data_IF_807636599902
#
_entry.id   IF_807636599902
#
_cell.length_a   1.000
_cell.length_b   1.000
_cell.length_c   1.000
_cell.angle_alpha   90.00
_cell.angle_beta   90.00
_cell.angle_gamma   90.00
#
_symmetry.space_group_name_H-M   'P 1'
#
loop_
_entity.id
_entity.type
_entity.pdbx_description
1 polymer ?
#
# COMPACT_ATOMS: atom_id res chain seq x y z
N UNK A 1 12.69 -44.63 44.86
CA UNK A 1 13.20 -43.39 46.00
C UNK A 1 11.86 -42.85 45.96
N UNK A 2 11.41 -42.78 47.11
CA UNK A 2 9.75 -41.63 46.81
C UNK A 2 9.41 -40.67 47.32
N UNK A 3 9.13 -39.87 46.73
CA UNK A 3 9.23 -38.34 47.25
C UNK A 3 7.11 -38.28 46.29
N UNK A 4 6.46 -38.06 46.76
CA UNK A 4 5.36 -37.99 48.11
C UNK A 4 5.55 -36.49 48.74
N UNK A 5 4.58 -36.08 48.20
CA UNK A 5 3.03 -35.62 48.14
C UNK A 5 2.71 -33.72 48.26
N UNK A 6 1.48 -33.41 47.61
CA UNK A 6 1.10 -31.96 47.74
C UNK A 6 0.18 -31.78 48.82
N UNK A 7 0.41 -30.53 49.59
CA UNK A 7 -0.45 -30.37 51.11
C UNK A 7 -0.84 -28.84 50.88
N UNK A 8 -1.76 -28.09 50.49
CA UNK A 8 -3.00 -27.81 51.46
C UNK A 8 -2.18 -26.60 52.44
N UNK A 9 -3.48 -25.40 51.94
CA UNK A 9 -3.63 -24.25 53.22
C UNK A 9 -4.88 -23.36 52.08
N UNK A 10 -6.02 -23.56 51.65
CA UNK A 10 -6.96 -23.65 52.89
C UNK A 10 -7.77 -22.45 53.39
N UNK A 11 -9.22 -22.35 53.00
CA UNK A 11 -9.88 -21.37 53.67
C UNK A 11 -9.26 -19.71 53.78
N UNK A 12 -10.94 -19.17 52.87
CA UNK A 12 -11.17 -18.45 53.53
C UNK A 12 -12.92 -18.19 52.61
N UNK A 13 -13.79 -18.43 53.78
CA UNK A 13 -15.25 -18.59 53.48
C UNK A 13 -15.76 -17.58 55.14
N UNK A 14 -17.09 -17.48 54.64
CA UNK A 14 -18.02 -16.70 55.01
C UNK A 14 -17.90 -15.11 55.31
N UNK A 15 -18.44 -14.16 55.68
CA UNK A 15 -19.76 -14.45 55.58
C UNK A 15 -20.11 -12.95 54.79
N UNK A 16 -21.59 -12.55 54.22
CA UNK A 16 -22.57 -11.52 54.83
C UNK A 16 -23.92 -11.93 53.79
N UNK A 17 -25.06 -11.78 54.51
CA UNK A 17 -26.03 -12.48 54.16
C UNK A 17 -27.22 -10.90 53.77
N UNK A 18 -28.22 -11.04 53.32
CA UNK A 18 -29.55 -10.26 53.13
C UNK A 18 -29.66 -9.36 52.28
N UNK A 19 -31.16 -9.31 51.38
CA UNK A 19 -31.62 -8.01 50.81
C UNK A 19 -32.44 -8.60 49.29
N UNK A 20 -32.86 -9.72 49.29
CA UNK A 20 -34.08 -9.51 48.29
C UNK A 20 -34.81 -8.89 48.06
N UNK A 21 -35.27 -8.22 46.99
CA UNK A 21 -36.55 -7.76 46.74
C UNK A 21 -36.70 -7.30 44.80
N UNK A 22 -37.19 -8.31 44.38
CA UNK A 22 -37.20 -7.96 42.85
C UNK A 22 -38.79 -7.33 42.20
N UNK A 23 -38.79 -6.25 42.29
CA UNK A 23 -40.04 -5.39 42.15
C UNK A 23 -40.70 -6.39 40.82
N UNK A 24 -42.14 -6.69 40.90
CA UNK A 24 -43.33 -7.19 39.82
C UNK A 24 -42.81 -5.94 38.67
N UNK A 25 -43.42 -6.41 37.48
CA UNK A 25 -43.91 -5.85 36.32
C UNK A 25 -45.37 -5.14 36.31
N UNK A 26 -45.11 -4.28 35.90
CA UNK A 26 -46.61 -3.38 36.16
C UNK A 26 -47.49 -3.80 34.82
N UNK A 27 -48.71 -4.13 35.51
CA UNK A 27 -50.13 -4.48 34.93
C UNK A 27 -50.54 -3.13 34.30
N UNK A 28 -50.93 -3.16 32.88
CA UNK A 28 -51.54 -2.25 32.33
C UNK A 28 -53.37 -2.57 32.59
N UNK A 29 -53.89 -1.45 33.15
CA UNK A 29 -55.49 -1.67 33.14
C UNK A 29 -55.72 0.26 32.83
N UNK A 30 -56.75 -0.06 31.65
CA UNK A 30 -56.99 1.33 31.23
C UNK A 30 -57.99 2.37 31.70
N UNK A 31 -57.94 3.68 32.37
CA UNK A 31 -58.83 4.07 32.59
C UNK A 31 -58.43 5.56 33.76
N UNK A 32 -58.99 6.77 32.62
CA UNK A 32 -59.33 8.37 33.07
C UNK A 32 -57.94 8.95 33.63
N UNK A 33 -57.66 10.43 33.47
CA UNK A 33 -57.44 11.13 33.37
C UNK A 33 -57.30 12.30 34.86
N UNK A 34 -56.10 12.55 35.43
CA UNK A 34 -55.30 13.84 36.33
C UNK A 34 -54.18 14.55 35.94
N UNK A 35 -54.52 15.52 35.22
CA UNK A 35 -53.38 16.47 35.33
C UNK A 35 -52.39 17.04 36.38
N UNK A 36 -51.25 16.64 36.26
CA UNK A 36 -50.06 17.20 36.94
C UNK A 36 -48.97 17.83 36.57
N UNK A 37 -48.55 19.01 36.14
CA UNK A 37 -47.90 19.28 35.25
C UNK A 37 -46.01 19.33 35.65
N UNK A 38 -45.50 18.57 35.10
CA UNK A 38 -44.22 18.20 35.64
C UNK A 38 -43.55 19.15 34.80
N UNK A 39 -42.42 19.93 35.78
CA UNK A 39 -41.38 20.11 35.05
C UNK A 39 -40.55 19.62 33.94
N UNK A 40 -40.16 20.07 33.07
CA UNK A 40 -39.55 19.24 32.33
C UNK A 40 -38.03 19.39 32.52
N UNK A 41 -37.29 18.98 32.68
CA UNK A 41 -35.69 17.92 32.23
C UNK A 41 -36.16 18.47 30.92
N UNK A 42 -35.19 19.12 30.56
CA UNK A 42 -34.62 18.98 28.61
C UNK A 42 -33.69 17.80 28.36
N UNK A 43 -34.30 17.28 27.44
CA UNK A 43 -33.46 16.22 27.15
C UNK A 43 -32.64 17.06 26.17
N UNK A 44 -30.98 16.32 26.11
CA UNK A 44 -30.24 16.91 25.35
C UNK A 44 -30.68 16.80 23.90
N UNK A 45 -31.08 17.80 23.25
CA UNK A 45 -31.56 18.52 21.68
C UNK A 45 -30.28 17.60 21.33
N UNK A 46 -30.45 16.23 20.18
CA UNK A 46 -29.95 15.65 19.15
C UNK A 46 -30.51 16.66 17.84
N UNK A 47 -29.90 17.99 17.49
CA UNK A 47 -29.65 18.64 16.66
C UNK A 47 -30.19 17.95 15.10
N UNK A 48 -31.24 17.71 14.94
CA UNK A 48 -32.11 17.28 13.57
C UNK A 48 -31.36 18.38 12.34
N UNK A 49 -30.20 17.92 11.80
CA UNK A 49 -29.24 18.42 10.54
C UNK A 49 -30.38 18.63 9.29
N UNK A 50 -31.30 19.90 8.77
CA UNK A 50 -31.92 19.49 7.83
C UNK A 50 -31.26 19.97 6.38
N UNK A 51 -30.88 18.88 6.08
CA UNK A 51 -30.23 18.63 4.75
C UNK A 51 -30.97 18.94 3.55
N UNK A 52 -30.58 19.91 2.67
CA UNK A 52 -31.72 19.66 1.71
C UNK A 52 -31.20 19.01 0.18
N UNK A 53 -32.47 18.09 0.04
CA UNK A 53 -31.98 17.05 -1.45
C UNK A 53 -31.04 17.37 -2.18
N UNK A 54 -31.19 18.94 -2.67
CA UNK A 54 -30.09 19.45 -3.60
C UNK A 54 -29.05 19.53 -2.95
N UNK A 55 -28.73 19.24 -1.94
CA UNK A 55 -27.06 18.98 -1.52
C UNK A 55 -25.97 18.51 -2.27
N UNK A 56 -25.01 18.43 -2.97
CA UNK A 56 -23.98 17.57 -3.16
C UNK A 56 -23.59 16.33 -2.11
N UNK A 57 -23.26 15.73 -2.83
CA UNK A 57 -22.94 14.40 -1.60
C UNK A 57 -21.12 15.22 -1.01
N UNK A 58 -21.25 15.20 0.39
CA UNK A 58 -20.20 15.35 1.42
C UNK A 58 -18.60 14.66 1.04
N UNK A 59 -17.67 14.65 1.05
CA UNK A 59 -16.23 14.09 1.37
C UNK A 59 -14.98 15.01 1.91
N UNK A 60 -14.31 13.95 1.64
CA UNK A 60 -12.88 14.00 2.06
C UNK A 60 -11.65 14.28 1.07
N UNK A 61 -11.37 15.13 1.35
CA UNK A 61 -10.07 15.65 0.21
C UNK A 61 -8.98 15.50 1.15
N UNK A 62 -8.18 14.56 0.62
CA UNK A 62 -6.49 14.44 1.27
C UNK A 62 -6.00 15.23 1.13
N UNK A 63 -5.25 16.26 1.70
CA UNK A 63 -4.07 17.73 1.20
C UNK A 63 -2.80 17.12 1.89
N UNK A 64 -2.50 16.07 2.70
CA UNK A 64 -1.15 15.25 2.91
C UNK A 64 -0.99 13.83 3.24
N UNK A 65 -0.64 13.19 2.33
CA UNK A 65 0.07 13.71 0.56
C UNK A 65 -1.17 14.39 -0.25
N UNK A 66 -0.99 15.00 -0.77
CA UNK A 66 -1.63 15.75 -1.90
C UNK A 66 -2.48 14.37 -3.15
N UNK A 67 -3.53 14.50 -3.36
CA UNK A 67 -4.44 13.05 -3.58
C UNK A 67 -4.05 13.02 -5.07
N UNK A 68 -3.47 14.41 -5.63
CA UNK A 68 -3.57 14.71 -7.61
C UNK A 68 -2.29 14.27 -7.97
N UNK A 69 -1.23 14.46 -6.84
CA UNK A 69 0.17 14.13 -6.80
C UNK A 69 0.65 12.48 -6.77
N UNK A 70 1.75 12.42 -7.38
CA UNK A 70 2.49 10.75 -7.43
C UNK A 70 2.09 9.95 -6.26
N UNK A 71 2.19 8.90 -5.85
CA UNK A 71 2.84 7.80 -4.43
C UNK A 71 3.68 8.66 -3.70
N UNK A 72 3.02 8.81 -2.38
CA UNK A 72 4.08 9.26 -1.31
C UNK A 72 5.01 8.22 -1.15
N UNK A 73 6.52 8.11 -0.61
CA UNK A 73 6.77 7.07 0.01
C UNK A 73 7.55 7.39 1.63
N UNK A 74 7.03 6.25 2.39
CA UNK A 74 7.51 6.78 3.85
C UNK A 74 8.44 5.46 3.97
N UNK A 75 9.50 5.26 5.12
CA UNK A 75 10.38 4.62 5.58
C UNK A 75 9.71 4.27 6.72
N UNK A 76 9.70 2.26 6.86
CA UNK A 76 9.44 1.86 8.10
C UNK A 76 10.39 1.94 8.92
N UNK A 77 11.16 2.87 10.00
CA UNK A 77 11.88 2.91 10.79
C UNK A 77 11.76 3.51 12.17
N UNK A 78 12.34 3.34 13.27
CA UNK A 78 12.13 4.06 14.15
C UNK A 78 12.15 5.61 14.08
N UNK A 79 11.45 6.27 15.01
CA UNK A 79 11.18 7.79 14.90
C UNK A 79 10.82 8.47 13.71
N UNK A 80 10.26 7.79 13.07
CA UNK A 80 9.68 8.13 11.30
C UNK A 80 8.39 8.42 11.53
N UNK A 81 7.46 9.45 11.74
CA UNK A 81 6.06 9.99 11.93
C UNK A 81 5.45 10.31 10.23
N UNK A 82 4.48 9.62 9.96
CA UNK A 82 3.67 9.56 8.77
C UNK A 82 2.31 10.59 9.15
N UNK A 83 2.18 11.62 8.83
CA UNK A 83 0.91 12.66 9.16
C UNK A 83 0.12 12.41 7.46
N UNK A 84 -1.25 12.25 7.73
CA UNK A 84 -1.92 12.24 6.80
C UNK A 84 -3.04 12.94 7.65
N UNK A 85 -3.26 14.34 6.22
CA UNK A 85 -4.38 15.59 6.28
C UNK A 85 -4.97 15.24 5.58
N UNK A 86 -6.05 15.84 5.67
CA UNK A 86 -7.29 16.33 4.96
C UNK A 86 -8.15 17.63 5.09
N UNK A 87 -9.05 18.11 4.21
CA UNK A 87 -10.03 18.84 4.33
C UNK A 87 -11.51 18.03 4.28
N UNK A 88 -12.39 18.31 4.61
CA UNK A 88 -13.49 18.12 4.20
C UNK A 88 -14.48 18.81 3.21
N UNK A 89 -15.40 18.33 2.44
CA UNK A 89 -15.98 18.98 1.00
C UNK A 89 -17.08 18.82 1.53
N UNK A 90 -18.01 19.73 1.63
CA UNK A 90 -19.93 19.39 1.17
C UNK A 90 -20.43 18.89 2.31
N UNK A 91 -19.54 18.46 3.01
CA UNK A 91 -20.18 17.69 4.90
C UNK A 91 -20.97 18.76 5.22
N UNK A 92 -22.01 18.69 5.54
CA UNK A 92 -23.17 19.63 6.22
C UNK A 92 -23.78 18.80 7.81
N UNK A 93 -23.69 17.31 7.84
CA UNK A 93 -23.75 16.54 9.16
C UNK A 93 -22.01 16.17 9.19
N UNK A 94 -21.49 16.58 10.11
CA UNK A 94 -20.40 15.52 10.25
C UNK A 94 -20.63 13.83 10.93
N UNK A 95 -19.74 13.05 10.47
CA UNK A 95 -20.01 11.94 10.86
C UNK A 95 -19.29 12.02 12.58
N UNK A 96 -19.82 10.72 13.36
CA UNK A 96 -20.01 10.66 14.83
C UNK A 96 -17.97 10.26 15.04
N UNK A 97 -17.63 9.33 14.67
CA UNK A 97 -16.35 8.83 14.54
C UNK A 97 -15.71 8.79 12.73
N UNK A 98 -14.75 8.87 13.03
CA UNK A 98 -13.85 8.35 11.46
C UNK A 98 -12.90 7.59 11.98
N UNK A 99 -12.70 6.67 10.95
CA UNK A 99 -11.31 5.76 10.97
C UNK A 99 -10.65 5.53 9.35
N UNK A 100 -9.77 5.50 9.52
CA UNK A 100 -8.72 5.84 8.81
C UNK A 100 -7.67 3.90 8.91
N UNK A 101 -7.90 3.50 7.61
CA UNK A 101 -7.21 1.98 7.39
C UNK A 101 -6.23 2.06 6.03
N UNK A 102 -4.86 1.62 6.35
CA UNK A 102 -4.30 1.26 4.64
C UNK A 102 -4.70 0.39 4.33
N UNK A 103 -5.15 -0.37 2.99
CA UNK A 103 -5.25 -1.29 2.64
C UNK A 103 -4.11 -1.96 1.47
N UNK A 104 -3.27 -2.81 1.14
CA UNK A 104 -2.29 -2.94 0.52
C UNK A 104 -3.10 -4.22 -0.50
N UNK A 105 -2.34 -3.86 -1.42
CA UNK A 105 -3.07 -4.53 -3.09
C UNK A 105 -2.15 -5.93 -2.95
N UNK A 106 -0.89 -6.26 -2.72
CA UNK A 106 0.03 -6.64 -2.52
C UNK A 106 -0.32 -8.10 -1.59
N UNK A 107 -1.06 -8.00 -0.44
CA UNK A 107 -1.06 -8.97 0.70
C UNK A 107 -2.34 -9.07 0.79
N UNK A 108 -3.21 -8.01 0.53
CA UNK A 108 -5.03 -7.99 0.48
C UNK A 108 -4.85 -8.27 1.46
N UNK A 109 -4.71 -7.48 2.26
CA UNK A 109 -4.52 -7.09 3.90
C UNK A 109 -5.07 -5.76 3.97
N UNK A 110 -5.64 -5.30 5.22
CA UNK A 110 -6.06 -4.20 5.34
C UNK A 110 -5.45 -3.59 7.22
N UNK A 111 -4.82 -2.77 7.22
CA UNK A 111 -3.92 -2.29 8.60
C UNK A 111 -5.12 -0.98 8.67
N UNK A 112 -5.61 -1.31 10.29
CA UNK A 112 -5.87 0.00 11.32
C UNK A 112 -4.78 1.12 11.39
N UNK A 113 -5.04 2.26 11.00
CA UNK A 113 -3.93 3.19 11.12
C UNK A 113 -4.40 4.13 12.10
N UNK A 114 -5.84 4.95 12.49
CA UNK A 114 -6.34 5.18 13.63
C UNK A 114 -8.03 4.54 13.17
N UNK A 115 -8.52 3.93 14.77
CA UNK A 115 -9.66 3.69 15.00
C UNK A 115 -10.52 4.37 16.14
N UNK A 116 -11.82 5.40 15.64
CA UNK A 116 -12.60 5.96 16.91
C UNK A 116 -11.85 7.71 16.64
N UNK A 117 -11.54 8.28 15.33
CA UNK A 117 -11.14 9.61 15.78
C UNK A 117 -12.37 10.32 15.54
N UNK A 118 -12.22 11.49 16.10
CA UNK A 118 -13.52 12.38 16.54
C UNK A 118 -13.86 12.97 15.01
N UNK A 119 -14.85 13.24 14.77
CA UNK A 119 -15.56 13.23 13.00
C UNK A 119 -15.75 14.57 12.29
N UNK A 120 -14.96 15.05 13.34
CA UNK A 120 -14.35 16.64 12.71
C UNK A 120 -12.64 16.40 12.42
N UNK A 121 -11.74 15.70 13.00
CA UNK A 121 -10.68 15.45 12.70
C UNK A 121 -9.91 15.75 11.00
N UNK A 122 -9.38 16.28 10.91
CA UNK A 122 -8.24 16.20 9.55
C UNK A 122 -7.24 16.03 9.64
N UNK A 123 -6.72 15.27 10.68
CA UNK A 123 -5.27 15.01 10.54
C UNK A 123 -5.03 13.90 11.71
N UNK A 124 -4.31 12.83 11.16
CA UNK A 124 -3.56 11.57 11.79
C UNK A 124 -2.46 11.78 11.96
N UNK A 125 -1.30 10.81 12.93
CA UNK A 125 -0.14 11.03 12.93
C UNK A 125 -0.13 9.33 13.37
N UNK A 126 0.37 8.58 12.44
CA UNK A 126 1.23 7.29 12.27
C UNK A 126 2.41 7.18 12.68
N UNK A 127 2.60 6.11 13.36
CA UNK A 127 4.26 5.63 13.02
C UNK A 127 4.43 4.21 11.88
N UNK A 128 4.05 3.72 11.01
CA UNK A 128 4.58 2.66 10.69
C UNK A 128 5.50 1.58 11.82
N UNK A 129 6.53 2.06 12.15
CA UNK A 129 7.31 1.15 12.66
C UNK A 129 6.75 0.83 14.37
N UNK A 130 5.83 1.55 14.38
CA UNK A 130 5.30 1.51 16.17
C UNK A 130 4.15 0.87 15.90
N UNK A 131 3.36 0.81 14.50
CA UNK A 131 2.65 -0.06 14.18
C UNK A 131 2.97 -1.62 13.89
N UNK A 132 3.85 -1.86 13.48
CA UNK A 132 4.56 -3.20 12.90
C UNK A 132 4.82 -3.93 14.27
N UNK A 133 5.82 -3.08 15.01
CA UNK A 133 6.38 -3.74 16.41
C UNK A 133 4.71 -3.67 17.35
N UNK A 134 4.37 -3.18 17.25
CA UNK A 134 2.68 -3.27 18.11
C UNK A 134 1.85 -4.41 17.86
N UNK A 135 2.15 -4.82 16.66
CA UNK A 135 1.15 -6.15 15.88
C UNK A 135 1.97 -7.06 16.25
N UNK A 136 3.26 -7.49 15.68
CA UNK A 136 4.42 -8.35 16.42
C UNK A 136 4.02 -8.91 17.73
N UNK A 137 3.58 -8.04 18.64
CA UNK A 137 3.93 -7.51 20.14
C UNK A 137 2.54 -8.78 20.89
N UNK A 138 1.45 -7.91 20.40
CA UNK A 138 0.08 -8.52 20.43
C UNK A 138 -0.59 -9.93 20.15
N UNK A 139 -0.59 -9.60 18.79
CA UNK A 139 -0.57 -11.03 18.19
C UNK A 139 0.21 -11.21 16.92
N UNK A 140 0.67 -12.65 16.83
CA UNK A 140 2.14 -12.83 15.93
C UNK A 140 1.08 -13.40 15.04
N UNK A 141 -0.26 -13.57 14.73
CA UNK A 141 -1.08 -14.43 13.98
C UNK A 141 -1.74 -13.41 13.04
N UNK A 142 -1.58 -12.21 13.49
CA UNK A 142 -2.24 -10.52 12.47
C UNK A 142 -1.13 -10.56 11.47
N UNK A 143 -1.73 -10.18 10.30
CA UNK A 143 -0.42 -9.70 9.27
C UNK A 143 0.82 -8.82 9.21
N UNK A 144 1.43 -9.05 8.91
CA UNK A 144 2.76 -8.25 9.50
C UNK A 144 2.87 -6.95 7.76
N UNK A 145 3.33 -5.75 8.76
CA UNK A 145 3.47 -5.30 7.43
C UNK A 145 4.41 -5.17 6.79
N UNK A 146 4.22 -4.85 5.67
CA UNK A 146 5.28 -5.34 4.24
C UNK A 146 5.43 -3.63 3.72
N UNK A 147 7.18 -3.68 2.79
CA UNK A 147 7.36 -3.12 1.93
C UNK A 147 6.42 -3.32 0.50
N UNK A 148 5.35 -2.15 0.74
CA UNK A 148 4.34 -2.62 -0.57
C UNK A 148 3.84 -1.12 -0.32
N UNK A 149 2.63 -1.30 -1.98
CA UNK A 149 1.65 -0.13 -1.76
C UNK A 149 0.50 -0.22 -1.34
N UNK A 150 0.37 1.08 -0.51
CA UNK A 150 -0.63 1.08 0.35
C UNK A 150 -2.25 2.48 -0.63
N UNK A 151 -2.74 2.32 -0.12
CA UNK A 151 -4.37 2.82 -0.47
C UNK A 151 -4.62 3.27 0.81
N UNK A 152 -4.76 4.56 1.08
CA UNK A 152 -5.60 5.13 2.12
C UNK A 152 -7.15 4.99 1.98
N UNK A 153 -7.41 4.36 3.13
CA UNK A 153 -9.06 4.43 3.29
C UNK A 153 -9.53 5.51 4.13
N UNK A 154 -10.44 6.49 4.59
CA UNK A 154 -10.72 7.57 5.14
C UNK A 154 -12.57 7.39 5.03
N UNK A 155 -12.99 6.69 5.92
CA UNK A 155 -14.43 6.66 6.55
C UNK A 155 -15.07 6.85 7.64
N UNK A 156 -16.48 6.90 7.30
CA UNK A 156 -17.34 7.06 8.84
C UNK A 156 -17.96 5.96 9.29
N UNK A 157 -18.30 5.99 10.59
CA UNK A 157 -18.86 4.52 11.41
C UNK A 157 -19.93 3.99 10.30
N UNK A 158 -20.64 4.15 9.13
CA UNK A 158 -21.51 3.45 8.38
C UNK A 158 -20.54 2.86 6.96
N UNK A 159 -19.66 3.02 7.27
CA UNK A 159 -18.28 2.00 7.03
C UNK A 159 -17.62 2.58 5.05
N UNK A 160 -17.00 1.91 4.41
CA UNK A 160 -16.54 1.85 3.15
C UNK A 160 -17.55 1.63 2.22
N UNK A 161 -18.57 0.99 2.30
CA UNK A 161 -19.29 0.64 1.17
C UNK A 161 -20.84 1.64 0.79
N UNK A 162 -20.82 2.76 1.90
CA UNK A 162 -21.91 3.50 1.60
C UNK A 162 -21.91 4.22 0.40
N UNK A 163 -22.92 4.68 -0.35
CA UNK A 163 -23.05 5.09 -2.05
C UNK A 163 -22.96 6.70 -1.11
N UNK A 164 -22.66 7.34 -2.58
CA UNK A 164 -22.76 9.17 -2.34
C UNK A 164 -24.58 9.87 -1.44
N UNK A 165 -24.50 10.82 -0.85
CA UNK A 165 -26.01 11.10 -0.23
C UNK A 165 -25.53 12.68 0.59
N UNK A 166 -26.92 13.22 -0.25
CA UNK A 166 -26.63 14.80 0.27
C UNK A 166 -26.24 14.86 1.41
N UNK A 167 -24.89 15.78 1.93
CA UNK A 167 -24.88 16.64 2.70
C UNK A 167 -24.09 15.76 3.82
N UNK A 168 -24.04 14.05 3.40
CA UNK A 168 -23.18 13.37 4.07
C UNK A 168 -21.75 12.41 3.29
N UNK A 169 -21.28 12.16 4.28
CA UNK A 169 -19.51 12.23 3.77
C UNK A 169 -19.27 11.10 3.22
N UNK A 170 -18.42 10.85 1.81
CA UNK A 170 -18.44 9.82 1.27
C UNK A 170 -17.20 9.02 1.54
N UNK A 171 -16.78 7.53 1.76
CA UNK A 171 -15.64 6.95 1.85
C UNK A 171 -14.65 7.24 0.29
N UNK A 172 -13.40 8.21 0.94
CA UNK A 172 -12.49 8.12 0.25
C UNK A 172 -11.50 7.26 0.38
N UNK A 173 -11.08 6.83 -1.07
CA UNK A 173 -9.65 5.69 -1.58
C UNK A 173 -9.18 6.24 -2.53
N UNK A 174 -8.72 7.41 -2.73
CA UNK A 174 -8.13 8.17 -3.70
C UNK A 174 -6.63 8.15 -3.64
N UNK A 175 -6.13 8.31 -2.13
CA UNK A 175 -4.65 8.06 -2.32
C UNK A 175 -4.20 7.19 -2.18
N UNK A 176 -2.72 7.04 -2.86
CA UNK A 176 -1.83 5.54 -2.92
C UNK A 176 -0.46 6.51 -1.84
N UNK A 177 0.13 5.74 -1.17
CA UNK A 177 1.17 5.97 -0.82
C UNK A 177 2.06 4.30 -0.76
N UNK A 178 3.72 5.00 -1.05
CA UNK A 178 4.30 3.24 -0.11
C UNK A 178 5.07 3.48 0.92
N UNK A 179 5.40 1.88 1.37
CA UNK A 179 6.12 1.61 2.62
C UNK A 179 7.32 1.10 1.99
N UNK A 180 8.45 1.33 2.51
CA UNK A 180 9.55 0.90 2.15
C UNK A 180 10.71 0.45 3.26
N UNK A 181 11.67 -0.59 3.42
CA UNK A 181 13.26 -1.08 4.59
C UNK A 181 14.15 -0.09 4.15
N UNK A 182 14.06 0.54 5.12
CA UNK A 182 15.73 1.10 4.83
C UNK A 182 16.79 -0.14 4.52
N UNK A 183 17.57 0.22 3.30
CA UNK A 183 18.64 -0.63 3.58
C UNK A 183 19.64 0.41 4.19
N UNK A 184 20.79 -0.70 5.19
CA UNK A 184 21.82 -0.32 5.98
C UNK A 184 22.76 0.70 5.20
N UNK A 185 23.07 1.73 5.05
CA UNK A 185 24.30 2.56 4.47
C UNK A 185 25.60 1.78 4.46
N UNK A 186 25.88 1.25 3.17
CA UNK A 186 27.30 0.04 2.65
C UNK A 186 28.34 1.58 3.14
N UNK A 187 29.11 2.17 4.27
CA UNK A 187 30.37 3.00 3.45
C UNK A 187 31.07 2.69 2.28
N UNK A 188 31.55 4.16 1.30
CA UNK A 188 31.85 3.96 -0.23
C UNK A 188 33.67 2.80 0.31
N UNK A 189 33.72 3.19 1.92
CA UNK A 189 35.27 3.09 2.07
C UNK A 189 34.79 1.52 1.76
N UNK A 190 33.94 0.29 2.56
CA UNK A 190 33.15 -0.33 2.54
C UNK A 190 34.29 -1.46 1.28
N UNK A 191 34.87 -1.03 0.28
CA UNK A 191 35.30 -2.12 -0.73
C UNK A 191 34.67 -1.37 -2.15
N UNK A 192 33.74 -0.82 -2.13
CA UNK A 192 33.64 -0.14 -3.46
C UNK A 192 34.71 0.01 -4.68
N UNK A 193 35.00 -0.65 -5.35
CA UNK A 193 36.48 -0.79 -5.94
C UNK A 193 35.67 -0.80 -7.50
N UNK A 194 35.82 0.56 -8.00
CA UNK A 194 35.42 0.79 -9.50
C UNK A 194 36.58 0.11 -10.41
N UNK A 195 35.55 -1.17 -11.26
CA UNK A 195 36.52 -1.96 -11.99
C UNK A 195 37.08 -1.63 -13.04
N UNK A 196 36.84 -0.22 -13.71
CA UNK A 196 37.15 0.98 -14.47
C UNK A 196 38.33 1.52 -14.07
N UNK A 197 38.20 2.16 -12.80
CA UNK A 197 38.73 3.10 -12.43
C UNK A 197 40.58 2.94 -12.11
N UNK A 198 40.60 1.49 -12.20
CA UNK A 198 41.89 1.12 -12.24
C UNK A 198 42.66 0.62 -13.36
N UNK A 199 42.25 1.09 -14.70
CA UNK A 199 42.29 0.64 -15.86
C UNK A 199 43.04 1.84 -16.29
N UNK A 200 42.76 3.11 -15.91
CA UNK A 200 43.78 4.26 -16.12
C UNK A 200 45.15 4.01 -16.13
N UNK A 201 45.69 3.17 -15.11
CA UNK A 201 47.21 2.56 -15.13
C UNK A 201 47.33 2.01 -16.04
N UNK A 202 47.18 1.67 -16.68
CA UNK A 202 47.79 0.94 -18.20
C UNK A 202 47.97 1.75 -19.29
N UNK A 203 46.58 2.78 -19.75
CA UNK A 203 47.02 3.16 -21.05
C UNK A 203 47.87 4.51 -20.35
N UNK A 204 48.45 4.76 -19.61
CA UNK A 204 49.62 6.25 -19.38
C UNK A 204 51.09 5.41 -19.54
N UNK A 205 51.11 4.20 -20.08
CA UNK A 205 52.31 3.25 -20.29
C UNK A 205 51.95 2.89 -21.93
N UNK A 206 51.13 3.26 -22.88
CA UNK A 206 50.94 3.16 -23.74
C UNK A 206 50.65 4.45 -25.07
N UNK A 207 52.14 5.15 -25.25
CA UNK A 207 52.11 6.56 -25.54
C UNK A 207 51.27 6.12 -26.69
N UNK A 208 50.57 7.35 -27.34
CA UNK A 208 49.29 7.18 -28.34
C UNK A 208 50.30 6.83 -29.10
N UNK A 209 51.22 7.35 -30.14
CA UNK A 209 52.33 7.40 -31.13
C UNK A 209 52.44 5.73 -30.96
N UNK A 210 52.79 4.77 -29.99
CA UNK A 210 52.64 3.53 -30.60
C UNK A 210 51.76 3.09 -31.15
N UNK A 211 50.48 3.39 -30.55
CA UNK A 211 49.37 1.96 -30.71
C UNK A 211 48.79 2.58 -32.15
N UNK A 212 49.25 4.24 -32.96
CA UNK A 212 49.36 4.47 -34.06
C UNK A 212 50.23 3.77 -34.67
N UNK A 213 51.63 3.32 -34.60
CA UNK A 213 52.64 2.58 -35.29
C UNK A 213 52.21 1.74 -35.48
N UNK A 214 51.58 0.47 -34.79
CA UNK A 214 51.33 -0.59 -34.80
C UNK A 214 50.41 -0.86 -35.62
N UNK A 215 48.74 0.49 -35.46
CA UNK A 215 47.72 0.32 -36.58
C UNK A 215 48.62 0.97 -37.81
N UNK A 216 49.05 1.57 -38.14
CA UNK A 216 49.69 1.88 -39.30
C UNK A 216 50.78 0.60 -40.29
N UNK A 217 51.28 -0.06 -39.28
CA UNK A 217 51.92 -0.78 -40.15
C UNK A 217 51.47 -2.54 -40.57
N UNK A 218 50.07 -2.30 -39.68
CA UNK A 218 48.93 -3.57 -39.75
C UNK A 218 48.26 -3.26 -41.15
N UNK A 219 47.95 -1.74 -41.83
CA UNK A 219 47.38 -1.23 -43.03
C UNK A 219 48.52 -1.29 -43.91
N UNK A 220 49.70 -0.87 -43.84
CA UNK A 220 51.23 -1.33 -44.61
C UNK A 220 51.31 -2.71 -45.13
N UNK A 221 50.96 -3.35 -44.35
CA UNK A 221 51.38 -5.03 -44.48
C UNK A 221 50.19 -5.75 -45.26
N UNK A 222 48.64 -5.20 -45.12
CA UNK A 222 47.64 -5.67 -45.84
C UNK A 222 47.68 -4.69 -46.88
N UNK A 223 48.19 -3.75 -47.08
CA UNK A 223 48.43 -3.08 -48.23
C UNK A 223 49.96 -3.97 -49.28
N UNK A 224 50.87 -3.85 -48.59
CA UNK A 224 52.01 -4.72 -49.11
C UNK A 224 52.11 -5.92 -49.94
N UNK A 225 50.99 -6.77 -48.78
CA UNK A 225 50.79 -8.24 -49.61
C UNK A 225 50.01 -8.72 -50.68
N UNK A 226 49.68 -7.60 -51.44
CA UNK A 226 49.23 -7.93 -52.94
C UNK A 226 50.00 -6.99 -53.92
N UNK A 227 51.34 -7.05 -53.32
CA UNK A 227 52.22 -6.39 -54.86
C UNK A 227 53.48 -7.49 -54.58
N UNK A 228 53.45 -8.64 -54.00
CA UNK A 228 54.44 -9.38 -53.91
C UNK A 228 53.98 -10.86 -54.49
N UNK A 229 53.81 -11.60 -55.73
CA UNK A 229 53.71 -12.43 -56.23
C UNK A 229 53.03 -13.49 -56.63
N UNK A 230 52.28 -13.93 -57.39
CA UNK A 230 51.61 -15.54 -57.80
C UNK A 230 50.63 -14.99 -57.16
N UNK A 231 49.63 -15.13 -58.07
CA UNK A 231 48.96 -15.96 -59.73
C UNK A 231 47.81 -16.97 -59.32
N UNK A 232 47.38 -16.58 -59.96
CA UNK A 232 45.75 -17.61 -59.63
C UNK A 232 45.77 -18.62 -59.46
N UNK A 233 45.50 -19.49 -58.52
CA UNK A 233 43.89 -20.10 -58.65
C UNK A 233 43.88 -21.07 -56.79
N UNK A 234 42.48 -20.86 -56.92
CA UNK A 234 41.49 -22.06 -56.22
C UNK A 234 41.95 -21.94 -54.80
N UNK A 235 40.66 -20.93 -54.23
CA UNK A 235 39.84 -21.30 -52.91
C UNK A 235 38.64 -20.78 -52.90
N UNK A 236 37.61 -21.03 -53.52
CA UNK A 236 36.58 -21.19 -54.11
C UNK A 236 36.35 -21.97 -52.52
N UNK A 237 35.26 -21.45 -51.74
CA UNK A 237 34.74 -22.41 -50.49
C UNK A 237 33.27 -21.57 -51.32
N UNK A 238 33.10 -22.73 -51.83
CA UNK A 238 31.90 -22.57 -52.57
C UNK A 238 30.84 -22.39 -51.75
N UNK A 239 29.48 -21.90 -52.52
CA UNK A 239 27.89 -21.98 -51.86
C UNK A 239 27.34 -20.86 -53.12
N UNK A 240 27.45 -21.13 -53.98
CA UNK A 240 26.20 -20.56 -54.36
C UNK A 240 24.77 -21.41 -54.52
N UNK A 241 23.70 -20.44 -55.14
CA UNK A 241 22.39 -20.82 -54.89
C UNK A 241 22.02 -21.80 -56.32
N UNK A 242 21.15 -22.20 -56.41
CA UNK A 242 19.62 -21.16 -56.67
C UNK A 242 18.05 -21.25 -56.18
N UNK A 243 17.29 -20.37 -56.26
CA UNK A 243 15.88 -20.16 -56.65
C UNK A 243 14.95 -21.46 -56.60
N UNK A 244 13.92 -20.93 -56.36
CA UNK A 244 12.26 -20.94 -56.99
C UNK A 244 11.42 -20.49 -56.28
N UNK A 245 10.83 -19.27 -56.82
CA UNK A 245 9.84 -18.24 -56.74
C UNK A 245 8.26 -19.08 -56.72
N UNK A 246 7.28 -18.53 -55.58
CA UNK A 246 5.90 -18.95 -56.10
C UNK A 246 5.75 -17.97 -54.98
N UNK A 247 5.13 -16.71 -55.68
CA UNK A 247 3.54 -16.61 -55.38
C UNK A 247 2.51 -16.16 -54.18
N UNK A 248 2.31 -15.06 -53.59
CA UNK A 248 1.08 -14.35 -53.16
C UNK A 248 -0.07 -15.28 -53.71
N UNK A 249 -0.83 -15.30 -52.23
CA UNK A 249 -2.14 -14.86 -52.58
C UNK A 249 -3.41 -14.70 -51.15
N UNK A 250 -4.35 -14.22 -50.64
CA UNK A 250 -4.63 -13.26 -49.71
C UNK A 250 -6.16 -13.79 -49.65
N UNK A 251 -6.31 -14.31 -48.18
CA UNK A 251 -7.77 -14.20 -47.83
C UNK A 251 -8.98 -15.32 -47.95
N UNK A 252 -10.09 -15.13 -47.10
CA UNK A 252 -10.78 -14.99 -45.95
C UNK A 252 -10.96 -16.48 -45.28
N UNK A 253 -11.51 -15.78 -43.91
CA UNK A 253 -12.69 -16.64 -43.19
C UNK A 253 -13.90 -16.97 -43.26
N UNK A 254 -14.21 -18.29 -42.66
CA UNK A 254 -15.55 -19.31 -43.15
C UNK A 254 -15.42 -19.85 -41.49
N UNK A 255 -16.88 -19.83 -40.79
CA UNK A 255 -17.11 -20.64 -40.25
C UNK A 255 -17.98 -22.07 -39.90
N UNK A 256 -18.12 -22.40 -39.19
CA UNK A 256 -19.43 -23.68 -38.67
C UNK A 256 -18.59 -24.89 -37.60
N UNK A 257 -19.61 -24.93 -37.30
CA UNK A 257 -20.91 -25.22 -37.22
C UNK A 257 -21.39 -25.38 -35.59
N UNK A 258 -22.50 -24.97 -35.78
CA UNK A 258 -23.84 -25.25 -34.71
C UNK A 258 -24.29 -26.42 -34.71
N UNK A 259 -24.27 -27.34 -33.45
CA UNK A 259 -25.87 -28.24 -33.13
C UNK A 259 -25.51 -29.18 -31.67
N UNK A 260 -27.32 -28.65 -30.72
CA UNK A 260 -27.81 -29.70 -29.83
C UNK A 260 -26.98 -30.74 -29.58
N UNK A 261 -27.40 -30.42 -28.06
CA UNK A 261 -28.03 -31.00 -27.16
C UNK A 261 -28.27 -30.47 -25.58
#
# INVERSE_FOLDING_TARGET
>A
MLRMLPSLYALCALACLDGAFAPDPPSFTPGLSTAASASGTQAPATGSVNIPSSAPAGGITVTQPIQTADASYYKIARGVEVTFGWNFTSVLQYPRTLTVQAYCSDNLNTYDIATNLPGTATSVVWSPYNYSSSVEASNPNLPQLIAASYRLMIYDERGTSVGASPGLMQPNTRVQFALYNPQAYTPLASGWICAACSGASGLKMVHPAFVGLIAAVVVAARRGCGLVGFGEDEWRCSCSAPLRNRKRRSKPMEEAPTSSS
#
